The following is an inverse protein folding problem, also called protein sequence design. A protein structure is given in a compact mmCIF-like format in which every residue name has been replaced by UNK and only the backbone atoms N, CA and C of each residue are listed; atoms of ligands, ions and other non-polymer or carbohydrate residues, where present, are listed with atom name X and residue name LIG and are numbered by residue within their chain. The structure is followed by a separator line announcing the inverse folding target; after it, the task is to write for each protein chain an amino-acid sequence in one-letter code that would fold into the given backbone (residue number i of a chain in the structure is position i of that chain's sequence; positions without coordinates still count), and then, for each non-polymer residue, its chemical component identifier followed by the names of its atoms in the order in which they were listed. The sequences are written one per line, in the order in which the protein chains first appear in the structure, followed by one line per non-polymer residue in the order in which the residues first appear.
data_IF_551141953741
#
_entry.id   IF_551141953741
#
_cell.length_a   1.000
_cell.length_b   1.000
_cell.length_c   1.000
_cell.angle_alpha   90.00
_cell.angle_beta   90.00
_cell.angle_gamma   90.00
#
_symmetry.space_group_name_H-M   'P 1'
#
loop_
_entity.id
_entity.type
_entity.pdbx_description
1 polymer ?
#
# COMPACT_ATOMS: atom_id res chain seq x y z
N UNK A 1 -19.72 31.84 48.44
CA UNK A 1 -18.61 30.65 48.00
C UNK A 1 -19.15 30.60 46.56
N UNK A 2 -18.82 31.57 46.25
CA UNK A 2 -19.41 31.68 44.65
C UNK A 2 -18.37 32.79 43.88
N UNK A 3 -17.36 33.16 44.50
CA UNK A 3 -16.16 34.23 44.40
C UNK A 3 -15.02 33.00 44.03
N UNK A 4 -14.65 32.03 43.88
CA UNK A 4 -13.41 31.01 43.88
C UNK A 4 -13.90 30.16 42.59
N UNK A 5 -14.77 30.28 42.14
CA UNK A 5 -14.59 29.40 40.73
C UNK A 5 -14.46 30.31 39.70
N UNK A 6 -14.61 31.50 39.56
CA UNK A 6 -14.38 32.39 38.36
C UNK A 6 -13.02 32.57 37.99
N UNK A 7 -12.27 32.81 39.85
CA UNK A 7 -11.02 32.63 39.41
C UNK A 7 -9.89 31.61 39.00
N UNK A 8 -10.33 30.14 39.52
CA UNK A 8 -9.82 29.01 38.72
C UNK A 8 -9.93 29.14 37.26
N UNK A 9 -11.04 29.33 36.66
CA UNK A 9 -11.39 28.88 35.53
C UNK A 9 -10.28 30.22 34.54
N UNK A 10 -10.86 31.07 34.97
CA UNK A 10 -9.48 32.20 33.91
C UNK A 10 -8.48 32.06 34.13
N UNK A 11 -7.63 31.00 35.61
CA UNK A 11 -6.02 30.58 35.08
C UNK A 11 -5.74 29.54 34.30
N UNK A 12 -6.79 28.68 34.04
CA UNK A 12 -6.69 27.52 33.67
C UNK A 12 -6.63 27.86 31.94
N UNK A 13 -7.60 29.16 31.84
CA UNK A 13 -7.71 29.27 30.38
C UNK A 13 -6.35 29.64 29.80
N UNK A 14 -5.71 30.89 30.45
CA UNK A 14 -4.66 31.82 30.48
C UNK A 14 -3.44 31.05 30.17
N UNK A 15 -3.41 29.56 30.64
CA UNK A 15 -2.52 28.43 30.92
C UNK A 15 -2.41 27.71 29.65
N UNK A 16 -3.79 27.29 29.24
CA UNK A 16 -4.17 26.55 28.00
C UNK A 16 -3.90 27.37 26.58
N UNK A 17 -4.15 28.52 26.80
CA UNK A 17 -3.83 29.39 25.62
C UNK A 17 -2.05 29.10 25.63
N UNK A 18 -1.90 29.79 26.70
CA UNK A 18 0.12 29.84 26.53
C UNK A 18 0.78 28.58 25.82
N UNK A 19 0.22 26.95 26.28
CA UNK A 19 0.12 26.17 26.03
C UNK A 19 0.38 25.82 24.57
N UNK A 20 -0.58 26.50 24.27
CA UNK A 20 -1.49 26.37 22.15
C UNK A 20 -0.19 27.16 21.98
N UNK A 21 0.42 28.62 22.32
CA UNK A 21 0.82 29.54 21.51
C UNK A 21 2.65 28.97 21.54
N UNK A 22 2.57 28.45 22.57
CA UNK A 22 4.24 28.07 22.57
C UNK A 22 4.29 26.46 22.12
N UNK A 23 3.41 26.02 22.27
CA UNK A 23 3.01 24.62 21.24
C UNK A 23 3.45 24.55 20.00
N UNK A 24 2.31 25.78 19.65
CA UNK A 24 2.51 26.39 18.31
C UNK A 24 3.74 27.17 17.68
N UNK A 25 4.72 27.79 18.64
CA UNK A 25 5.69 28.18 17.95
C UNK A 25 6.89 26.96 18.63
N UNK A 26 6.31 26.18 19.02
CA UNK A 26 7.46 24.89 18.77
C UNK A 26 7.43 24.43 17.75
N UNK A 27 6.24 23.91 17.20
CA UNK A 27 5.44 23.16 16.50
C UNK A 27 5.99 24.00 14.81
N UNK A 28 6.12 25.14 14.52
CA UNK A 28 6.54 26.21 13.69
C UNK A 28 7.77 26.02 13.44
N UNK A 29 8.58 26.62 14.79
CA UNK A 29 10.29 26.71 14.61
C UNK A 29 11.00 24.65 13.97
N UNK A 30 10.07 23.77 14.86
CA UNK A 30 10.26 22.59 14.53
C UNK A 30 10.38 22.39 12.85
N UNK A 31 9.10 22.54 12.09
CA UNK A 31 8.79 23.02 10.46
C UNK A 31 9.52 23.82 9.63
N UNK A 32 10.46 24.91 10.44
CA UNK A 32 10.83 26.26 10.04
C UNK A 32 12.03 25.80 9.80
N UNK A 33 12.92 25.09 10.96
CA UNK A 33 14.34 24.99 10.94
C UNK A 33 14.36 24.26 9.71
N UNK A 34 15.35 24.42 8.68
CA UNK A 34 15.86 23.19 7.83
C UNK A 34 16.40 22.27 8.07
N UNK A 35 16.04 20.94 8.84
CA UNK A 35 16.92 19.84 9.08
C UNK A 35 18.07 20.16 8.01
N UNK A 36 19.14 20.00 8.34
CA UNK A 36 20.52 19.67 7.52
C UNK A 36 19.78 18.55 6.88
N UNK A 37 19.27 18.31 5.59
CA UNK A 37 19.30 17.18 4.79
C UNK A 37 20.27 15.98 4.95
N UNK A 38 19.90 15.00 5.55
CA UNK A 38 20.83 13.90 5.72
C UNK A 38 21.71 13.89 4.54
N UNK A 39 23.36 14.30 4.97
CA UNK A 39 24.11 14.28 4.10
C UNK A 39 24.02 12.75 3.44
N UNK A 40 23.49 12.56 2.06
CA UNK A 40 23.53 11.66 1.38
C UNK A 40 25.19 11.05 1.57
N UNK A 41 25.46 9.78 0.78
CA UNK A 41 26.20 9.45 0.33
C UNK A 41 26.59 9.48 -0.87
N UNK A 42 27.86 9.59 -1.05
CA UNK A 42 27.92 9.69 -2.86
C UNK A 42 27.53 8.49 -3.32
N UNK A 43 27.76 7.85 -3.07
CA UNK A 43 26.76 6.61 -3.39
C UNK A 43 25.41 5.94 -3.27
N UNK A 44 24.86 7.07 -2.96
CA UNK A 44 23.04 6.98 -2.98
C UNK A 44 22.91 5.89 -1.71
N UNK A 45 21.99 6.36 -0.83
CA UNK A 45 21.25 5.75 0.05
C UNK A 45 20.55 4.81 -0.81
N UNK A 46 19.95 3.44 -0.01
CA UNK A 46 19.00 2.49 -0.52
C UNK A 46 18.65 1.72 0.33
N UNK A 47 17.28 2.14 0.98
CA UNK A 47 15.98 1.77 1.89
C UNK A 47 15.69 0.57 1.89
N UNK A 48 16.35 0.00 0.94
CA UNK A 48 16.00 -1.74 0.29
C UNK A 48 16.13 -2.35 -0.77
N UNK A 49 17.44 -2.44 -0.94
CA UNK A 49 18.25 -2.74 -2.51
C UNK A 49 18.13 -4.09 -2.68
N UNK A 50 17.59 -4.75 -3.89
CA UNK A 50 17.33 -6.40 -3.40
C UNK A 50 18.09 -6.78 -4.83
N UNK A 51 19.26 -5.69 -5.33
CA UNK A 51 20.20 -5.93 -6.23
C UNK A 51 19.63 -6.66 -7.33
N UNK A 52 18.04 -5.97 -7.80
CA UNK A 52 17.19 -6.59 -9.26
C UNK A 52 16.53 -7.88 -8.95
N UNK A 53 16.75 -8.39 -8.06
CA UNK A 53 16.26 -9.71 -7.37
C UNK A 53 14.60 -9.54 -6.88
N UNK A 54 14.29 -10.80 -7.06
CA UNK A 54 12.94 -10.73 -6.11
C UNK A 54 13.10 -11.99 -5.17
N UNK A 55 13.62 -11.39 -3.57
CA UNK A 55 14.12 -12.22 -2.82
C UNK A 55 12.46 -12.71 -1.71
N UNK A 56 12.45 -13.91 -1.36
CA UNK A 56 11.08 -14.89 -0.69
C UNK A 56 11.24 -15.95 -1.53
N UNK A 57 10.27 -16.48 -1.05
CA UNK A 57 9.11 -17.62 -1.63
C UNK A 57 7.73 -17.44 -2.05
N UNK A 58 7.50 -16.85 -3.30
CA UNK A 58 6.07 -16.51 -3.53
C UNK A 58 4.66 -17.37 -3.40
N UNK A 59 4.96 -18.76 -3.26
CA UNK A 59 4.23 -19.82 -2.32
C UNK A 59 3.33 -19.34 -0.71
N UNK A 60 4.89 -18.70 -0.11
CA UNK A 60 4.13 -17.67 1.28
C UNK A 60 3.18 -17.31 0.94
N UNK A 61 3.52 -16.31 -0.36
CA UNK A 61 2.03 -15.04 -0.55
C UNK A 61 0.81 -15.90 -1.07
N UNK A 62 1.37 -16.92 -1.74
CA UNK A 62 -0.35 -17.54 -2.19
C UNK A 62 -0.80 -18.25 -0.97
N UNK A 63 -0.11 -18.82 -0.55
CA UNK A 63 -0.87 -19.86 0.52
C UNK A 63 -1.48 -18.80 1.94
N UNK A 64 -0.97 -17.29 2.03
CA UNK A 64 -1.25 -16.45 2.26
C UNK A 64 -2.74 -15.96 2.11
N UNK A 65 -3.09 -15.63 0.22
CA UNK A 65 -3.67 -15.30 -0.27
C UNK A 65 -5.10 -15.86 -0.30
N UNK A 66 -4.78 -17.32 0.01
CA UNK A 66 -6.01 -18.26 -0.10
C UNK A 66 -6.47 -18.67 1.31
N UNK A 67 -5.74 -18.39 2.22
CA UNK A 67 -6.25 -18.40 3.68
C UNK A 67 -7.39 -17.00 3.57
N UNK A 68 -6.88 -15.95 3.28
CA UNK A 68 -7.72 -14.48 3.25
C UNK A 68 -8.51 -14.99 2.63
N UNK A 69 -9.16 -15.48 1.40
CA UNK A 69 -10.05 -15.84 0.92
C UNK A 69 -10.69 -16.60 1.44
N UNK A 70 -10.46 -18.20 2.66
CA UNK A 70 -11.12 -18.80 2.91
C UNK A 70 -11.64 -17.71 4.00
N UNK A 71 -11.27 -16.71 4.57
CA UNK A 71 -12.00 -15.64 5.41
C UNK A 71 -12.90 -14.88 4.84
N UNK A 72 -12.62 -14.47 3.62
CA UNK A 72 -13.88 -13.56 2.78
C UNK A 72 -15.08 -14.58 2.76
N UNK A 73 -14.92 -15.84 2.27
CA UNK A 73 -16.43 -16.54 1.83
C UNK A 73 -16.70 -16.95 3.41
N UNK A 74 -15.88 -17.05 4.75
CA UNK A 74 -16.56 -17.08 5.56
C UNK A 74 -17.63 -16.02 5.85
N UNK A 75 -16.84 -14.51 5.90
CA UNK A 75 -17.40 -13.40 5.88
C UNK A 75 -18.91 -13.21 5.14
N UNK A 76 -18.59 -13.62 3.72
CA UNK A 76 -19.68 -13.67 2.77
C UNK A 76 -20.48 -14.79 3.32
N UNK A 77 -20.52 -15.73 3.80
CA UNK A 77 -21.70 -16.41 4.47
C UNK A 77 -22.71 -16.53 5.44
N UNK A 78 -21.93 -15.49 6.37
CA UNK A 78 -22.28 -15.04 7.45
C UNK A 78 -23.28 -13.66 6.75
N UNK A 79 -22.60 -12.65 6.36
CA UNK A 79 -22.80 -11.77 5.92
C UNK A 79 -24.14 -11.29 4.76
N UNK A 80 -24.11 -12.29 3.80
CA UNK A 80 -24.46 -12.16 2.72
C UNK A 80 -23.67 -11.22 1.38
N UNK A 81 -22.70 -10.93 2.39
CA UNK A 81 -21.87 -9.98 1.14
C UNK A 81 -20.39 -10.12 1.86
N UNK A 82 -19.41 -10.11 0.70
CA UNK A 82 -18.27 -9.87 0.57
C UNK A 82 -17.66 -8.58 1.90
N UNK A 83 -16.80 -8.73 1.99
CA UNK A 83 -16.19 -7.58 3.30
C UNK A 83 -15.56 -6.21 2.16
N UNK A 84 -16.17 -5.20 2.43
CA UNK A 84 -15.42 -4.13 1.77
C UNK A 84 -13.98 -3.99 1.70
N UNK A 85 -13.35 -3.86 3.38
CA UNK A 85 -12.21 -3.96 3.83
C UNK A 85 -11.61 -5.28 4.13
N UNK A 86 -10.36 -5.46 4.87
CA UNK A 86 -10.06 -6.39 5.43
C UNK A 86 -10.70 -6.21 6.70
N UNK A 87 -10.40 -4.53 7.37
CA UNK A 87 -10.98 -4.34 8.73
C UNK A 87 -12.28 -4.31 9.02
N UNK A 88 -13.06 -4.84 8.11
CA UNK A 88 -14.45 -5.57 8.54
C UNK A 88 -14.21 -7.16 8.90
N UNK A 89 -13.22 -7.66 7.93
CA UNK A 89 -13.00 -8.93 8.67
C UNK A 89 -12.35 -9.15 9.80
N UNK A 90 -11.16 -8.49 10.16
CA UNK A 90 -10.87 -8.50 11.16
C UNK A 90 -11.85 -8.49 12.63
N UNK A 91 -12.91 -7.46 12.73
CA UNK A 91 -13.57 -7.19 13.45
C UNK A 91 -14.29 -8.53 14.30
N UNK A 92 -14.95 -9.11 13.28
CA UNK A 92 -15.73 -10.47 13.23
C UNK A 92 -14.72 -11.19 13.59
N UNK A 93 -13.09 -11.66 12.59
CA UNK A 93 -12.60 -12.71 13.29
C UNK A 93 -11.56 -12.24 14.56
N UNK A 94 -11.82 -11.06 15.11
CA UNK A 94 -11.61 -11.45 16.74
C UNK A 94 -12.51 -11.43 17.61
N UNK A 95 -13.83 -11.54 17.55
CA UNK A 95 -14.56 -11.56 18.19
C UNK A 95 -15.22 -13.35 17.71
N UNK A 96 -14.89 -14.03 16.63
CA UNK A 96 -15.55 -15.22 16.66
C UNK A 96 -14.68 -15.75 15.82
N UNK A 97 -13.61 -16.51 15.32
CA UNK A 97 -12.31 -16.80 15.12
C UNK A 97 -13.27 -17.99 14.48
N UNK A 98 -13.54 -18.95 15.38
CA UNK A 98 -14.24 -20.48 15.17
C UNK A 98 -15.05 -20.50 13.75
N UNK A 99 -16.10 -19.56 13.38
CA UNK A 99 -16.71 -19.31 12.50
C UNK A 99 -16.01 -19.32 11.20
N UNK A 100 -14.88 -18.74 10.91
CA UNK A 100 -14.17 -18.39 10.25
C UNK A 100 -13.15 -19.64 9.77
N UNK A 101 -13.19 -20.41 10.37
CA UNK A 101 -12.14 -21.40 10.76
C UNK A 101 -11.17 -21.56 11.40
N UNK A 102 -10.68 -20.60 12.37
CA UNK A 102 -9.60 -20.64 13.47
C UNK A 102 -9.62 -21.26 14.99
N UNK A 103 -9.12 -21.93 15.17
CA UNK A 103 -8.95 -22.14 16.30
C UNK A 103 -8.97 -20.90 17.25
N UNK A 104 -8.28 -19.70 16.94
CA UNK A 104 -8.38 -18.74 17.70
C UNK A 104 -7.55 -17.64 16.87
N UNK A 105 -7.86 -16.13 17.42
CA UNK A 105 -7.57 -15.01 16.27
C UNK A 105 -5.73 -15.14 16.25
N UNK A 106 -4.91 -15.31 17.19
CA UNK A 106 -3.59 -15.68 16.94
C UNK A 106 -3.55 -16.73 16.10
N UNK A 107 -4.29 -17.68 15.67
CA UNK A 107 -3.91 -18.83 15.14
C UNK A 107 -3.93 -18.22 13.58
N UNK A 108 -5.28 -17.27 13.41
CA UNK A 108 -5.56 -16.31 12.44
C UNK A 108 -4.31 -15.71 12.00
N UNK A 109 -3.93 -14.97 12.78
CA UNK A 109 -2.94 -13.96 12.54
C UNK A 109 -1.66 -14.72 12.11
N UNK A 110 -1.12 -15.83 12.88
CA UNK A 110 -0.04 -16.42 12.07
C UNK A 110 -0.82 -17.20 10.91
N UNK A 111 -1.46 -17.56 10.32
CA UNK A 111 -2.10 -17.92 8.96
C UNK A 111 -1.96 -16.87 8.14
N UNK A 112 -2.10 -15.78 8.35
CA UNK A 112 -1.82 -14.70 7.53
C UNK A 112 -0.67 -13.97 7.42
N UNK A 113 0.15 -14.33 8.22
CA UNK A 113 1.98 -13.72 8.45
C UNK A 113 2.22 -14.60 6.82
N UNK A 114 2.93 -13.88 6.12
CA UNK A 114 4.02 -13.88 5.61
C UNK A 114 5.12 -13.91 5.86
N UNK A 115 6.11 -14.76 5.84
CA UNK A 115 7.67 -14.69 6.83
C UNK A 115 8.58 -13.69 5.18
N UNK A 116 7.79 -13.86 4.00
CA UNK A 116 8.95 -12.63 3.16
C UNK A 116 8.77 -11.19 3.33
N UNK A 117 7.39 -10.79 4.32
CA UNK A 117 7.28 -9.56 4.51
C UNK A 117 8.30 -8.68 5.26
N UNK A 118 9.21 -9.23 5.67
CA UNK A 118 10.95 -8.98 5.84
C UNK A 118 11.61 -8.29 4.43
N UNK A 119 11.27 -8.81 4.08
CA UNK A 119 11.94 -8.02 2.07
C UNK A 119 11.04 -6.79 1.58
N UNK A 120 10.19 -6.77 2.35
CA UNK A 120 8.97 -5.97 1.24
C UNK A 120 9.53 -4.14 0.99
N UNK A 121 9.69 -3.31 0.58
CA UNK A 121 10.07 -2.05 0.42
C UNK A 121 8.96 -1.13 1.38
N UNK A 122 8.27 -1.82 2.08
CA UNK A 122 7.43 -1.08 3.16
C UNK A 122 8.01 -1.42 4.63
N UNK A 123 8.58 -0.49 5.29
CA UNK A 123 8.99 -0.47 6.28
C UNK A 123 8.57 -1.23 7.74
N UNK A 124 6.80 -0.36 7.67
CA UNK A 124 6.02 -1.07 8.22
C UNK A 124 5.85 -2.63 8.48
N UNK A 125 5.45 -3.19 6.69
CA UNK A 125 5.58 -4.64 6.46
C UNK A 125 6.87 -5.45 7.00
N UNK A 126 7.86 -4.62 6.68
CA UNK A 126 9.39 -5.47 7.20
C UNK A 126 9.38 -6.07 8.96
N UNK A 127 8.88 -5.08 10.04
CA UNK A 127 8.67 -5.38 11.52
C UNK A 127 7.49 -6.87 11.35
N UNK A 128 7.12 -7.29 10.09
CA UNK A 128 6.50 -8.30 10.70
C UNK A 128 5.16 -7.76 11.64
N UNK A 129 4.70 -7.03 11.95
CA UNK A 129 3.62 -6.66 12.70
C UNK A 129 2.03 -6.60 12.54
N UNK A 130 2.07 -5.90 10.69
CA UNK A 130 0.66 -6.14 10.17
C UNK A 130 0.83 -6.76 8.78
N UNK A 131 0.22 -7.33 8.21
CA UNK A 131 -0.38 -7.92 7.02
C UNK A 131 -0.89 -6.80 5.96
N UNK A 132 -0.31 -6.48 5.06
CA UNK A 132 -1.17 -5.69 4.48
C UNK A 132 -1.93 -5.80 2.91
N UNK A 133 -2.61 -6.06 3.05
CA UNK A 133 -3.38 -6.22 1.25
C UNK A 133 -4.01 -5.09 1.02
N UNK A 134 -3.53 -4.72 -0.40
CA UNK A 134 -4.26 -3.99 -1.36
C UNK A 134 -5.63 -4.36 -1.65
N UNK A 135 -6.91 -3.56 -1.27
CA UNK A 135 -8.15 -4.04 -1.59
C UNK A 135 -9.10 -2.85 -2.03
N UNK A 136 -10.27 -2.68 -2.49
CA UNK A 136 -11.00 -1.37 -2.92
C UNK A 136 -12.35 -1.80 -2.93
N UNK A 137 -12.92 -0.92 -2.35
CA UNK A 137 -14.48 -0.98 -2.12
C UNK A 137 -15.66 -1.25 -2.77
N UNK A 138 -15.03 -1.01 -4.20
CA UNK A 138 -15.51 -1.09 -5.34
C UNK A 138 -14.69 -1.38 -6.96
N UNK A 139 -15.32 -1.51 -7.87
CA UNK A 139 -14.91 -1.29 -9.38
C UNK A 139 -14.22 -0.14 -9.85
N UNK A 140 -13.25 -0.13 -10.40
CA UNK A 140 -12.56 1.14 -11.13
C UNK A 140 -13.75 2.05 -11.81
N UNK A 141 -15.12 1.60 -12.14
CA UNK A 141 -16.04 2.81 -12.65
C UNK A 141 -17.01 3.24 -11.56
N UNK A 142 -16.94 2.62 -10.21
CA UNK A 142 -18.02 2.48 -9.03
C UNK A 142 -18.48 1.38 -9.02
N UNK A 143 -19.15 0.86 -9.84
CA UNK A 143 -19.97 -0.36 -9.83
C UNK A 143 -19.75 -1.12 -8.20
N UNK A 144 -20.31 -2.12 -7.68
CA UNK A 144 -19.92 -2.62 -7.28
C UNK A 144 -19.24 -4.18 -6.84
N UNK A 145 -18.57 -4.36 -6.39
CA UNK A 145 -17.74 -5.82 -6.46
C UNK A 145 -18.49 -6.75 -6.13
N UNK A 146 -18.34 -8.10 -6.81
CA UNK A 146 -19.49 -9.09 -6.79
C UNK A 146 -21.03 -9.04 -7.46
N UNK A 147 -21.28 -7.68 -7.92
CA UNK A 147 -22.49 -7.91 -8.70
C UNK A 147 -22.31 -8.24 -10.08
N UNK A 148 -23.20 -8.22 -10.80
CA UNK A 148 -22.66 -8.83 -12.38
C UNK A 148 -21.62 -8.39 -12.80
N UNK A 149 -20.96 -8.88 -13.04
CA UNK A 149 -20.23 -8.04 -14.49
C UNK A 149 -20.23 -8.88 -15.83
N UNK A 150 -19.23 -8.17 -16.65
CA UNK A 150 -19.19 -8.18 -18.44
C UNK A 150 -17.92 -9.78 -17.82
N UNK A 151 -19.10 -10.66 -18.84
CA UNK A 151 -18.30 -12.29 -19.16
C UNK A 151 -16.38 -12.12 -19.27
N UNK A 152 -16.08 -13.31 -18.54
CA UNK A 152 -14.46 -13.08 -18.65
C UNK A 152 -13.64 -12.17 -17.85
N UNK A 153 -14.42 -11.69 -17.29
CA UNK A 153 -13.57 -10.00 -16.17
C UNK A 153 -13.79 -11.01 -14.58
N UNK A 154 -13.14 -10.50 -13.72
CA UNK A 154 -12.69 -10.91 -12.14
C UNK A 154 -12.96 -9.61 -11.68
N UNK A 155 -13.52 -10.26 -10.47
CA UNK A 155 -13.08 -9.01 -9.24
C UNK A 155 -12.04 -9.31 -8.48
N UNK A 156 -11.28 -8.41 -8.29
CA UNK A 156 -9.89 -8.44 -7.40
C UNK A 156 -10.56 -8.68 -5.61
N UNK A 157 -10.49 -9.56 -5.16
CA UNK A 157 -10.31 -9.31 -3.91
C UNK A 157 -9.19 -8.54 -2.93
N UNK A 158 -8.21 -9.22 -3.53
CA UNK A 158 -7.11 -8.38 -2.47
C UNK A 158 -6.11 -8.20 -3.40
N UNK A 159 -4.54 -7.73 -2.87
CA UNK A 159 -3.31 -7.60 -4.24
C UNK A 159 -2.34 -7.14 -2.98
N UNK A 160 -1.07 -8.42 -3.21
CA UNK A 160 -0.13 -8.09 -2.55
C UNK A 160 1.08 -7.18 -3.25
N UNK A 161 1.92 -6.34 -2.22
CA UNK A 161 3.18 -6.12 -3.38
C UNK A 161 4.62 -6.43 -2.59
N UNK A 162 4.63 -7.26 -1.68
CA UNK A 162 5.66 -8.14 -1.06
C UNK A 162 6.96 -8.06 -2.04
N UNK A 163 6.48 -8.91 -3.33
CA UNK A 163 7.23 -9.38 -3.82
C UNK A 163 7.51 -8.03 -5.35
N UNK A 164 7.35 -6.95 -4.98
CA UNK A 164 7.29 -6.19 -5.89
C UNK A 164 8.67 -5.07 -5.02
N UNK A 165 9.37 -4.71 -5.91
CA UNK A 165 10.42 -3.77 -5.20
C UNK A 165 11.09 -3.22 -6.37
N UNK A 166 10.93 -1.27 -5.99
CA UNK A 166 11.28 -0.13 -6.62
C UNK A 166 12.99 -0.28 -6.49
N UNK A 167 13.25 -0.83 -5.79
CA UNK A 167 15.23 -0.55 -5.50
C UNK A 167 15.58 1.13 -5.69
N UNK A 168 14.85 1.82 -5.34
CA UNK A 168 14.94 3.22 -5.05
C UNK A 168 16.06 3.56 -4.69
N UNK A 169 17.36 4.49 -5.47
CA UNK A 169 18.13 5.14 -4.14
C UNK A 169 18.32 6.51 -4.54
N UNK A 170 18.44 7.41 -3.36
CA UNK A 170 18.54 8.70 -2.82
C UNK A 170 20.39 9.08 -3.32
N UNK A 171 20.13 9.79 -4.17
CA UNK A 171 21.82 10.38 -4.13
C UNK A 171 21.75 12.20 -3.84
N UNK A 172 23.01 12.52 -3.54
CA UNK A 172 23.04 13.54 -3.21
C UNK A 172 22.73 14.89 -4.38
N UNK A 173 21.82 15.47 -4.04
CA UNK A 173 21.36 16.91 -5.30
C UNK A 173 20.24 16.69 -5.60
N UNK A 174 18.71 15.75 -4.51
CA UNK A 174 18.03 15.91 -4.95
C UNK A 174 17.83 14.73 -6.34
N UNK A 175 18.63 13.60 -6.66
CA UNK A 175 18.66 12.70 -7.73
C UNK A 175 18.24 11.51 -7.13
N UNK A 176 17.36 10.73 -7.79
CA UNK A 176 16.57 9.62 -7.35
C UNK A 176 16.33 8.41 -8.52
N UNK A 177 17.22 6.97 -8.44
CA UNK A 177 17.25 5.99 -9.51
C UNK A 177 16.17 5.24 -8.54
N UNK A 178 15.38 4.74 -9.96
CA UNK A 178 14.77 3.29 -9.83
C UNK A 178 15.00 2.06 -10.36
N UNK A 179 15.03 0.80 -10.24
CA UNK A 179 15.35 -0.40 -10.58
C UNK A 179 13.97 -1.41 -10.44
N UNK A 180 13.15 -0.99 -11.30
CA UNK A 180 11.75 -2.07 -10.63
C UNK A 180 11.83 -2.89 -10.51
N UNK A 181 11.47 -4.23 -9.96
CA UNK A 181 11.57 -6.14 -10.57
C UNK A 181 10.48 -6.64 -9.28
N UNK A 182 10.26 -7.35 -9.95
CA UNK A 182 9.27 -8.63 -9.37
C UNK A 182 7.59 -8.18 -9.61
N UNK A 183 7.11 -8.24 -9.15
CA UNK A 183 5.58 -8.76 -9.31
C UNK A 183 4.51 -8.35 -8.26
N UNK A 184 3.03 -8.38 -8.26
CA UNK A 184 1.88 -8.21 -7.51
C UNK A 184 0.87 -9.39 -7.51
N UNK A 185 1.03 -10.14 -5.91
CA UNK A 185 -0.14 -11.12 -5.92
C UNK A 185 -1.07 -10.76 -5.97
N UNK A 186 -2.24 -11.00 -7.23
CA UNK A 186 -3.60 -10.90 -6.61
C UNK A 186 -4.26 -11.89 -6.31
N UNK A 187 -5.05 -11.66 -5.73
CA UNK A 187 -6.33 -12.82 -5.29
C UNK A 187 -7.93 -12.55 -5.75
N UNK A 188 -8.27 -13.66 -7.18
CA UNK A 188 -9.95 -13.13 -7.66
C UNK A 188 -10.74 -13.73 -7.10
N UNK A 189 -11.82 -13.26 -7.10
CA UNK A 189 -13.08 -13.29 -6.47
C UNK A 189 -13.59 -15.21 -6.45
N UNK A 190 -13.04 -15.86 -7.48
CA UNK A 190 -12.73 -17.37 -8.20
C UNK A 190 -11.99 -18.08 -7.02
N UNK A 191 -11.36 -17.31 -5.86
CA UNK A 191 -10.13 -18.01 -5.56
C UNK A 191 -8.77 -18.44 -6.25
N UNK A 192 -8.66 -17.70 -7.42
CA UNK A 192 -7.61 -17.95 -7.97
C UNK A 192 -6.12 -16.75 -7.65
N UNK A 193 -4.90 -17.33 -7.42
CA UNK A 193 -4.08 -16.57 -7.15
C UNK A 193 -3.00 -16.07 -8.43
N UNK A 194 -3.29 -14.85 -8.31
CA UNK A 194 -2.18 -14.76 -9.47
C UNK A 194 -1.14 -13.77 -9.59
N UNK A 195 0.20 -14.02 -10.17
CA UNK A 195 1.37 -13.32 -10.36
C UNK A 195 1.05 -12.27 -11.24
N UNK A 196 1.12 -10.90 -11.08
CA UNK A 196 1.13 -10.22 -12.25
C UNK A 196 1.94 -9.25 -12.07
N UNK A 197 3.05 -9.30 -13.79
CA UNK A 197 4.43 -8.35 -13.18
C UNK A 197 4.37 -7.62 -13.57
N UNK A 198 4.94 -6.20 -12.32
CA UNK A 198 4.63 -5.21 -11.67
C UNK A 198 4.54 -4.04 -13.40
N UNK A 199 5.01 -4.41 -14.43
CA UNK A 199 4.83 -3.74 -15.87
C UNK A 199 3.99 -3.91 -16.51
N UNK A 200 3.17 -4.99 -16.22
CA UNK A 200 1.48 -5.74 -17.14
C UNK A 200 0.60 -4.93 -16.09
N UNK A 201 0.93 -4.01 -15.09
CA UNK A 201 -0.25 -3.66 -14.28
C UNK A 201 -0.78 -2.39 -15.22
N UNK A 202 -2.10 -1.84 -14.82
CA UNK A 202 -2.28 -0.89 -15.54
C UNK A 202 -2.83 0.18 -14.49
N UNK A 203 -3.23 1.43 -14.65
CA UNK A 203 -3.42 2.56 -13.83
C UNK A 203 -5.10 3.01 -14.37
N UNK A 204 -6.24 2.82 -13.47
CA UNK A 204 -7.44 3.27 -13.44
C UNK A 204 -7.90 4.91 -12.59
N UNK A 205 -8.57 5.73 -13.59
CA UNK A 205 -8.77 7.01 -12.42
C UNK A 205 -9.08 6.31 -10.92
N UNK A 206 -8.66 7.32 -9.50
CA UNK A 206 -9.22 7.14 -8.52
C UNK A 206 -10.65 7.91 -8.45
N UNK A 207 -11.81 7.30 -8.70
CA UNK A 207 -13.30 7.58 -8.58
C UNK A 207 -13.46 8.59 -7.06
N UNK A 208 -13.78 9.81 -7.11
CA UNK A 208 -14.28 10.36 -5.83
C UNK A 208 -12.89 11.15 -5.49
N UNK A 209 -11.32 11.01 -6.07
CA UNK A 209 -10.23 12.22 -6.10
C UNK A 209 -10.49 13.06 -7.04
N UNK A 210 -10.48 14.15 -6.90
CA UNK A 210 -10.31 15.39 -8.03
C UNK A 210 -8.71 15.60 -8.51
N UNK A 211 -8.01 15.65 -7.88
CA UNK A 211 -6.27 15.74 -8.47
C UNK A 211 -5.76 14.66 -9.76
N UNK A 212 -6.81 13.77 -10.03
CA UNK A 212 -6.06 12.80 -11.02
C UNK A 212 -5.42 11.87 -10.71
N UNK A 213 -6.01 11.35 -9.16
CA UNK A 213 -4.96 10.43 -9.03
C UNK A 213 -5.23 9.40 -9.43
N UNK A 214 -4.47 8.24 -9.51
CA UNK A 214 -4.62 6.77 -10.27
C UNK A 214 -4.47 6.03 -9.19
N UNK A 215 -5.79 4.47 -9.48
CA UNK A 215 -5.62 3.57 -8.77
C UNK A 215 -4.58 2.32 -9.44
N UNK A 216 -4.14 1.29 -9.12
CA UNK A 216 -3.30 0.02 -9.41
C UNK A 216 -4.90 -0.24 -9.84
N UNK A 217 -4.79 -1.25 -11.23
CA UNK A 217 -5.77 -2.15 -12.05
C UNK A 217 -5.02 -2.95 -12.72
N UNK A 218 -5.53 -4.14 -12.55
CA UNK A 218 -4.78 -5.77 -12.76
C UNK A 218 -5.94 -5.92 -14.40
N UNK A 219 -4.79 -6.75 -15.34
CA UNK A 219 -5.74 -7.38 -16.41
C UNK A 219 -6.81 -8.17 -16.16
N UNK A 220 -7.95 -7.91 -16.96
CA UNK A 220 -9.24 -8.83 -16.56
C UNK A 220 -9.76 -8.39 -15.69
N UNK A 221 -9.57 -7.52 -14.96
CA UNK A 221 -10.31 -6.67 -13.53
C UNK A 221 -11.54 -6.36 -14.22
N UNK A 222 -12.73 -6.36 -13.54
CA UNK A 222 -14.05 -6.19 -13.83
C UNK A 222 -14.19 -4.44 -13.57
N UNK A 223 -15.16 -4.01 -14.55
CA UNK A 223 -15.24 -2.30 -14.14
C UNK A 223 -13.97 -1.48 -14.90
N UNK A 224 -13.33 -2.37 -15.55
CA UNK A 224 -12.29 -0.79 -16.06
C UNK A 224 -12.68 -0.32 -16.89
N UNK A 225 -12.36 0.92 -16.61
CA UNK A 225 -13.16 2.07 -17.96
C UNK A 225 -12.37 2.04 -18.85
N UNK A 226 -12.71 2.87 -19.93
CA UNK A 226 -11.80 3.40 -21.59
C UNK A 226 -10.88 4.27 -20.72
N UNK A 227 -10.76 4.96 -19.65
CA UNK A 227 -9.70 5.62 -19.38
C UNK A 227 -8.49 5.25 -19.38
N UNK A 228 -8.57 4.16 -18.57
CA UNK A 228 -7.25 3.08 -18.06
C UNK A 228 -6.34 3.34 -19.23
N UNK A 229 -4.87 3.66 -18.06
CA UNK A 229 -3.19 3.37 -19.06
C UNK A 229 -2.67 2.78 -18.48
N UNK A 230 -1.86 2.24 -19.67
CA UNK A 230 -0.50 1.43 -19.55
C UNK A 230 0.07 1.40 -18.29
N UNK A 231 1.13 0.71 -17.96
CA UNK A 231 2.18 1.39 -17.11
C UNK A 231 3.17 2.44 -17.40
N UNK A 232 3.61 2.08 -18.84
CA UNK A 232 4.32 2.87 -19.19
C UNK A 232 3.71 4.66 -19.97
N UNK A 233 2.28 4.57 -20.02
CA UNK A 233 1.18 5.60 -20.13
C UNK A 233 1.18 6.37 -18.87
N UNK A 234 1.23 5.77 -17.68
CA UNK A 234 1.31 6.03 -16.33
C UNK A 234 2.41 7.44 -15.83
N UNK A 235 3.64 6.57 -16.13
CA UNK A 235 5.02 7.09 -15.99
C UNK A 235 5.16 8.04 -16.82
N UNK A 236 4.87 8.08 -18.32
CA UNK A 236 5.22 9.30 -19.01
C UNK A 236 3.95 10.84 -18.76
N UNK A 237 3.04 10.23 -18.42
CA UNK A 237 2.23 11.27 -17.36
C UNK A 237 3.03 12.04 -16.61
N UNK A 238 3.58 11.43 -15.56
CA UNK A 238 4.59 11.75 -14.63
C UNK A 238 5.82 12.29 -15.06
N UNK A 239 6.01 12.07 -16.08
CA UNK A 239 7.44 13.27 -16.51
C UNK A 239 8.23 12.33 -17.18
N UNK A 240 8.32 11.24 -17.03
CA UNK A 240 9.20 9.57 -17.38
C UNK A 240 9.58 9.54 -19.42
N UNK A 241 10.16 9.48 -19.64
CA UNK A 241 10.66 9.12 -21.00
C UNK A 241 9.43 7.56 -21.19
N UNK A 242 9.60 6.83 -20.29
CA UNK A 242 9.36 5.32 -20.27
C UNK A 242 9.20 4.93 -18.90
N UNK A 243 8.12 4.21 -18.95
CA UNK A 243 8.18 3.56 -17.34
C UNK A 243 9.55 2.82 -16.62
N UNK A 244 9.92 3.33 -15.57
CA UNK A 244 11.23 2.43 -15.36
C UNK A 244 11.33 1.10 -15.58
N UNK A 245 12.44 0.60 -15.87
CA UNK A 245 12.45 -1.11 -15.99
C UNK A 245 13.27 -1.62 -14.98
N UNK A 246 13.35 -2.25 -14.17
CA UNK A 246 14.75 -3.20 -13.66
C UNK A 246 15.10 -4.05 -13.94
N UNK A 247 16.27 -4.51 -13.62
CA UNK A 247 17.08 -5.86 -13.45
C UNK A 247 18.20 -5.87 -12.87
N UNK A 248 19.22 -7.15 -12.93
CA UNK A 248 20.63 -7.16 -12.41
C UNK A 248 21.31 -6.86 -12.33
N UNK A 249 21.23 -5.65 -13.55
CA UNK A 249 22.90 -4.91 -13.79
C UNK A 249 22.61 -3.43 -13.23
N UNK A 250 21.36 -3.23 -12.78
CA UNK A 250 21.52 -2.22 -11.16
C UNK A 250 21.84 -0.44 -12.37
N UNK A 251 21.33 -0.66 -13.25
CA UNK A 251 21.45 0.98 -13.83
C UNK A 251 20.33 1.84 -13.70
N UNK A 252 19.54 1.61 -13.11
CA UNK A 252 18.40 2.34 -12.14
C UNK A 252 18.08 3.47 -13.22
N UNK A 253 17.27 3.67 -13.45
CA UNK A 253 16.87 4.68 -14.39
C UNK A 253 16.51 5.84 -13.79
N UNK A 254 16.91 7.32 -13.56
CA UNK A 254 16.46 8.50 -13.29
C UNK A 254 15.14 9.22 -13.55
N UNK A 255 14.44 10.51 -12.51
CA UNK A 255 13.49 10.46 -13.38
C UNK A 255 13.53 11.22 -14.68
N UNK A 256 14.74 12.11 -14.90
CA UNK A 256 15.00 13.06 -16.35
C UNK A 256 14.63 11.45 -17.38
N UNK A 257 15.37 10.61 -17.48
CA UNK A 257 15.00 8.96 -18.25
C UNK A 257 16.84 9.11 -18.27
N UNK A 258 17.68 9.78 -18.02
CA UNK A 258 19.35 9.70 -18.06
C UNK A 258 19.55 8.46 -17.25
N UNK A 259 20.10 6.83 -17.47
CA UNK A 259 20.94 6.45 -16.59
C UNK A 259 21.78 7.08 -15.90
N UNK A 260 21.64 7.08 -14.36
CA UNK A 260 22.87 7.43 -13.90
C UNK A 260 23.77 6.43 -13.55
N UNK A 261 24.72 5.99 -13.77
CA UNK A 261 25.78 4.96 -13.70
C UNK A 261 26.61 5.67 -11.98
N UNK A 262 26.56 4.43 -11.11
CA UNK A 262 27.19 5.01 -9.87
C UNK A 262 28.80 5.59 -10.25
#
# INVERSE_FOLDING_TARGET
MLQDKRFRATVFGALFCAMLLYGGWIYRAYRAAPRPAPLLPKEGLAENDTEGLVPGDPQNGERVMKNLFVLYEAYKKKHGVYPKSYGDTFNDLLTNPKEFGFESFEAAGNALKNPDMRFSDSPIMRKGNVVTFGSYETRADGSPKFGAKPPGTRDVLAYMDTYYHENARQYPGDRTTVNPVGFYQVLWDDGTVENVPYDKVTYAPYLGKTDGAMRLAFPGEAGLPQAVVTYDEHWRRSGWKEGPRGGPDNEGIAYTGKSIKP
#
